data_IF_855114745595
#
_entry.id   IF_855114745595
#
_cell.length_a   1.000
_cell.length_b   1.000
_cell.length_c   1.000
_cell.angle_alpha   90.00
_cell.angle_beta   90.00
_cell.angle_gamma   90.00
#
_symmetry.space_group_name_H-M   'P 1'
#
loop_
_entity.id
_entity.type
_entity.pdbx_description
1 polymer ?
#
# COMPACT_ATOMS: atom_id res chain seq x y z
N UNK A 1 -14.75 18.72 7.30
CA UNK A 1 -15.76 20.22 7.04
C UNK A 1 -15.02 21.17 8.00
N UNK A 2 -14.42 22.40 8.35
CA UNK A 2 -13.49 23.13 8.95
C UNK A 2 -14.35 24.62 8.52
N UNK A 3 -14.86 25.23 9.90
CA UNK A 3 -15.48 26.08 9.73
C UNK A 3 -14.66 27.49 10.92
N UNK A 4 -14.13 28.58 10.37
CA UNK A 4 -14.03 29.34 11.34
C UNK A 4 -14.45 30.46 11.75
N UNK A 5 -13.94 30.93 13.02
CA UNK A 5 -14.36 32.02 13.18
C UNK A 5 -14.46 33.29 12.53
N UNK A 6 -13.20 33.51 11.87
CA UNK A 6 -13.17 34.78 10.52
C UNK A 6 -12.72 33.80 9.58
N UNK A 7 -12.49 33.53 8.38
CA UNK A 7 -12.03 33.81 7.05
C UNK A 7 -12.63 32.20 6.88
N UNK A 8 -11.80 31.67 5.58
CA UNK A 8 -12.73 31.04 4.49
C UNK A 8 -12.78 29.62 4.81
N UNK A 9 -13.73 28.95 4.42
CA UNK A 9 -14.80 27.51 4.52
C UNK A 9 -13.63 26.71 4.08
N UNK A 10 -13.10 25.56 4.37
CA UNK A 10 -12.57 24.25 4.02
C UNK A 10 -13.51 22.61 4.17
N UNK A 11 -13.89 22.23 3.08
CA UNK A 11 -14.49 21.12 3.01
C UNK A 11 -13.42 20.14 2.75
N UNK A 12 -13.61 19.30 3.06
CA UNK A 12 -12.96 17.75 2.20
C UNK A 12 -14.03 16.77 2.18
N UNK A 13 -13.87 16.15 0.98
CA UNK A 13 -15.06 15.38 0.43
C UNK A 13 -14.64 14.31 -0.49
N UNK A 14 -15.31 12.93 -0.60
CA UNK A 14 -15.23 11.95 -1.58
C UNK A 14 -15.75 11.91 -2.53
N UNK A 15 -15.13 11.71 -3.38
CA UNK A 15 -16.25 11.16 -4.88
C UNK A 15 -16.72 9.39 -4.73
N UNK A 16 -17.47 9.60 -5.82
CA UNK A 16 -17.64 8.01 -5.89
C UNK A 16 -16.60 6.71 -6.42
N UNK A 17 -15.48 7.71 -6.76
CA UNK A 17 -14.63 6.98 -7.02
C UNK A 17 -13.38 6.76 -5.99
N UNK A 18 -13.69 7.36 -4.38
CA UNK A 18 -12.94 7.30 -3.35
C UNK A 18 -11.31 8.17 -3.90
N UNK A 19 -11.76 9.52 -4.52
CA UNK A 19 -10.94 10.68 -5.01
C UNK A 19 -11.31 11.56 -3.53
N UNK A 20 -10.25 12.28 -2.83
CA UNK A 20 -10.51 12.91 -2.51
C UNK A 20 -10.14 14.32 -2.55
N UNK A 21 -11.28 14.90 -2.53
CA UNK A 21 -11.40 16.76 -3.16
C UNK A 21 -11.21 17.40 -1.81
N UNK A 22 -10.93 18.88 -2.12
CA UNK A 22 -11.19 19.71 -1.11
C UNK A 22 -12.10 21.30 -1.70
N UNK A 23 -12.53 21.49 -1.25
CA UNK A 23 -13.19 23.24 -1.25
C UNK A 23 -12.97 23.78 -0.71
N UNK A 24 -12.50 24.99 -1.04
CA UNK A 24 -12.55 26.33 -0.72
C UNK A 24 -13.76 27.15 -0.35
N UNK A 25 -14.29 28.10 0.61
CA UNK A 25 -15.46 29.14 -0.02
C UNK A 25 -16.64 28.50 -0.67
N UNK A 26 -16.93 26.65 -0.35
CA UNK A 26 -18.08 26.31 -1.57
C UNK A 26 -17.69 26.50 -2.58
N UNK A 27 -16.59 26.72 -3.17
CA UNK A 27 -16.29 26.88 -4.73
C UNK A 27 -16.28 26.00 -5.51
N UNK A 28 -15.58 25.71 -6.57
CA UNK A 28 -15.32 24.49 -7.63
C UNK A 28 -14.21 23.34 -6.75
N UNK A 29 -14.37 22.12 -6.55
CA UNK A 29 -13.55 21.31 -6.56
C UNK A 29 -12.16 21.04 -6.64
N UNK A 30 -11.42 21.10 -6.05
CA UNK A 30 -9.99 20.32 -6.55
C UNK A 30 -9.50 19.37 -6.10
N UNK A 31 -8.46 18.59 -6.56
CA UNK A 31 -7.79 17.66 -5.91
C UNK A 31 -6.83 18.02 -4.51
N UNK A 32 -7.29 17.17 -3.42
CA UNK A 32 -7.00 17.70 -2.42
C UNK A 32 -5.60 17.65 -1.99
N UNK A 33 -4.56 16.96 -2.84
CA UNK A 33 -3.00 16.98 -3.40
C UNK A 33 -2.61 18.31 -4.06
N UNK A 34 -3.71 19.16 -4.84
CA UNK A 34 -3.47 20.57 -5.18
C UNK A 34 -3.21 21.37 -3.79
N UNK A 35 -3.88 21.27 -2.17
CA UNK A 35 -3.99 22.20 -1.56
C UNK A 35 -2.30 21.69 -0.41
N UNK A 36 -1.93 20.57 -0.54
CA UNK A 36 -0.85 20.27 -0.41
C UNK A 36 0.06 20.71 -0.72
N UNK A 37 0.30 20.74 -1.99
CA UNK A 37 1.22 21.28 -2.78
C UNK A 37 1.42 22.82 -2.21
N UNK A 38 -0.16 23.48 -2.09
CA UNK A 38 0.33 24.77 -1.61
C UNK A 38 0.55 25.13 -0.01
N UNK A 39 0.46 23.82 0.68
CA UNK A 39 0.99 23.75 2.27
C UNK A 39 2.46 23.90 2.31
N UNK A 40 3.32 23.54 0.91
CA UNK A 40 5.02 23.39 0.61
C UNK A 40 5.10 21.74 0.50
N UNK A 41 4.18 20.83 0.87
CA UNK A 41 4.44 19.15 0.43
C UNK A 41 4.80 18.88 -0.70
N UNK A 42 6.00 18.22 -1.14
CA UNK A 42 6.05 17.79 -2.38
C UNK A 42 5.29 16.09 -2.39
N UNK A 43 5.37 15.39 -3.69
CA UNK A 43 4.68 14.66 -3.96
C UNK A 43 5.16 13.20 -3.11
N UNK A 44 6.19 13.06 -2.71
CA UNK A 44 6.90 12.02 -1.76
C UNK A 44 6.72 12.19 0.18
N UNK A 45 6.54 13.60 0.01
CA UNK A 45 6.02 13.97 1.15
C UNK A 45 4.73 13.57 1.87
N UNK A 46 3.34 13.73 0.60
CA UNK A 46 2.47 13.39 0.34
C UNK A 46 2.28 11.97 0.78
N UNK A 47 3.07 11.40 0.08
CA UNK A 47 2.94 9.55 -0.17
C UNK A 47 3.61 9.25 1.52
N UNK A 48 4.55 10.00 1.70
CA UNK A 48 5.28 9.18 2.93
C UNK A 48 4.02 10.08 4.30
N UNK A 49 3.13 11.01 4.52
CA UNK A 49 2.71 11.40 5.27
C UNK A 49 1.32 10.38 5.59
N UNK A 50 0.80 9.55 4.53
CA UNK A 50 -0.37 9.08 4.27
C UNK A 50 -0.41 7.65 4.47
N UNK A 51 1.11 6.77 3.41
CA UNK A 51 1.45 5.57 3.43
C UNK A 51 2.61 4.79 4.16
N UNK A 52 2.18 3.88 4.61
CA UNK A 52 3.93 3.23 5.08
C UNK A 52 4.22 2.36 3.51
N UNK A 53 6.14 2.79 3.58
CA UNK A 53 6.59 2.58 2.22
C UNK A 53 7.19 1.15 2.87
N UNK A 54 6.73 -0.04 2.50
CA UNK A 54 7.50 -1.05 2.34
C UNK A 54 9.11 -1.53 1.50
N UNK A 55 10.05 -1.76 2.03
CA UNK A 55 11.47 -2.06 0.90
C UNK A 55 11.26 -3.22 0.09
N UNK A 56 11.39 -3.20 -1.28
CA UNK A 56 11.74 -4.54 -1.80
C UNK A 56 13.10 -4.18 -2.09
N UNK A 57 14.18 -5.65 -1.55
CA UNK A 57 15.23 -5.57 -2.33
C UNK A 57 15.77 -6.77 -3.36
N UNK A 58 16.27 -5.44 -4.46
CA UNK A 58 16.59 -6.65 -5.62
C UNK A 58 18.06 -7.70 -4.83
N UNK A 59 18.01 -8.98 -6.04
CA UNK A 59 18.96 -9.93 -5.52
C UNK A 59 19.25 -11.03 -6.88
N UNK A 60 19.81 -11.71 -7.05
CA UNK A 60 20.28 -12.06 -8.30
C UNK A 60 19.20 -13.13 -8.55
N UNK A 61 18.17 -13.58 -8.08
CA UNK A 61 17.23 -14.26 -8.26
C UNK A 61 16.04 -13.65 -8.26
N UNK A 62 15.98 -12.36 -8.01
CA UNK A 62 14.58 -11.98 -8.30
C UNK A 62 14.79 -10.54 -7.42
N UNK A 63 13.17 -10.50 -6.30
CA UNK A 63 12.98 -9.69 -5.47
C UNK A 63 12.58 -10.13 -3.92
N UNK A 64 13.74 -9.52 -3.12
CA UNK A 64 13.01 -10.06 -1.95
C UNK A 64 12.22 -8.85 -1.12
N UNK A 65 10.87 -9.47 -1.12
CA UNK A 65 9.29 -8.55 -0.50
C UNK A 65 9.05 -9.13 1.13
N UNK A 66 9.32 -7.94 1.64
CA UNK A 66 8.85 -8.62 2.97
C UNK A 66 7.39 -9.00 3.32
N UNK A 67 7.32 -10.18 4.37
CA UNK A 67 6.02 -10.95 4.72
C UNK A 67 5.31 -10.34 6.06
N UNK A 68 4.17 -9.99 5.59
CA UNK A 68 3.27 -9.42 6.83
C UNK A 68 1.88 -10.01 6.37
N UNK A 69 1.17 -11.00 7.72
CA UNK A 69 0.15 -12.19 7.56
C UNK A 69 -0.93 -10.96 7.62
N UNK A 70 -1.27 -10.00 7.90
CA UNK A 70 -2.17 -8.82 7.59
C UNK A 70 -2.24 -8.39 6.07
N UNK A 71 -1.28 -8.25 5.54
CA UNK A 71 -1.23 -7.79 3.93
C UNK A 71 -1.42 -8.75 3.12
N UNK A 72 -1.40 -9.69 3.31
CA UNK A 72 -1.73 -11.15 2.57
C UNK A 72 -3.03 -11.92 2.87
N UNK A 73 -4.12 -11.11 3.49
CA UNK A 73 -5.31 -11.53 3.69
C UNK A 73 -6.42 -11.73 2.90
N UNK A 74 -6.54 -12.98 2.19
CA UNK A 74 -7.50 -12.95 1.18
C UNK A 74 -6.63 -12.94 -0.53
N UNK A 75 -5.51 -13.28 -0.36
CA UNK A 75 -4.23 -13.12 -1.13
C UNK A 75 -4.66 -14.43 -2.60
N UNK A 76 -5.10 -14.82 -3.65
CA UNK A 76 -4.63 -15.81 -4.36
C UNK A 76 -3.50 -15.77 -4.90
N UNK A 77 -2.58 -16.85 -4.71
CA UNK A 77 -1.47 -16.77 -5.76
C UNK A 77 -1.71 -17.26 -6.33
N UNK A 78 -0.83 -16.19 -7.93
CA UNK A 78 -1.07 -16.57 -9.06
C UNK A 78 0.54 -17.68 -9.17
N UNK A 79 1.64 -16.95 -8.80
CA UNK A 79 2.65 -18.15 -8.66
C UNK A 79 2.84 -18.72 -7.34
N UNK A 80 3.93 -19.68 -7.15
CA UNK A 80 3.91 -20.00 -6.12
C UNK A 80 4.64 -19.43 -4.96
N UNK A 81 4.43 -19.08 -3.92
CA UNK A 81 5.43 -17.96 -2.84
C UNK A 81 6.25 -18.94 -2.03
N UNK A 82 7.51 -18.12 -2.69
CA UNK A 82 9.09 -18.84 -2.04
C UNK A 82 9.25 -18.42 -1.18
N UNK A 83 10.24 -18.64 -0.04
CA UNK A 83 10.22 -18.14 1.04
C UNK A 83 11.83 -17.40 0.33
N UNK A 84 12.08 -16.08 0.70
CA UNK A 84 13.55 -15.69 0.10
C UNK A 84 14.76 -15.85 1.00
N UNK A 85 14.61 -16.48 2.35
CA UNK A 85 15.22 -16.96 2.78
C UNK A 85 15.91 -18.31 2.50
N UNK A 86 15.02 -19.48 2.72
CA UNK A 86 15.35 -20.85 2.37
C UNK A 86 15.04 -21.14 1.02
N UNK A 87 14.36 -20.36 0.08
CA UNK A 87 14.18 -21.08 -1.48
C UNK A 87 13.19 -22.25 -1.34
N UNK A 88 12.69 -22.10 -0.36
CA UNK A 88 11.27 -22.95 -0.43
C UNK A 88 10.13 -22.66 -0.40
N UNK A 89 8.91 -23.46 -1.21
CA UNK A 89 7.87 -23.19 -1.58
C UNK A 89 6.90 -23.23 -0.18
N UNK A 90 6.07 -22.19 -0.22
CA UNK A 90 5.36 -21.76 1.06
C UNK A 90 4.49 -21.87 1.18
N UNK A 91 3.80 -21.61 -0.32
CA UNK A 91 2.54 -21.93 -0.57
C UNK A 91 2.52 -22.49 -2.04
N UNK A 92 2.12 -23.30 -3.10
CA UNK A 92 1.70 -23.62 -4.24
C UNK A 92 0.84 -22.64 -4.95
N UNK A 93 0.95 -22.38 -5.89
CA UNK A 93 0.34 -21.43 -6.95
C UNK A 93 -1.27 -21.94 -7.23
N UNK A 94 -2.41 -21.08 -7.27
CA UNK A 94 -3.80 -21.58 -7.51
C UNK A 94 -4.05 -21.49 -6.00
N UNK A 95 -3.31 -21.83 -5.26
CA UNK A 95 -4.31 -21.74 -3.48
C UNK A 95 -4.24 -20.43 -3.06
N UNK A 96 -5.40 -20.31 -2.07
CA UNK A 96 -5.96 -19.25 -1.59
C UNK A 96 -5.12 -19.04 0.15
N UNK A 97 -4.13 -17.87 0.18
CA UNK A 97 -3.52 -17.73 1.58
C UNK A 97 -4.44 -16.86 2.52
N UNK A 98 -5.06 -18.15 3.40
CA UNK A 98 -6.34 -17.46 4.34
C UNK A 98 -5.47 -17.34 5.41
N UNK A 99 -6.19 -16.68 6.40
CA UNK A 99 -5.72 -15.68 7.26
C UNK A 99 -4.84 -16.71 8.40
N UNK A 100 -5.21 -17.46 8.73
CA UNK A 100 -4.94 -18.59 9.46
C UNK A 100 -3.30 -18.77 8.92
N UNK A 101 -3.08 -19.47 7.53
CA UNK A 101 -1.99 -19.94 6.86
C UNK A 101 -1.20 -18.85 7.08
N UNK A 102 -1.44 -17.77 6.71
CA UNK A 102 -0.67 -16.65 6.46
C UNK A 102 -0.30 -16.19 8.14
N UNK A 103 -0.88 -16.67 9.31
CA UNK A 103 -0.16 -16.14 10.50
C UNK A 103 0.58 -17.42 10.85
N UNK A 104 0.02 -18.69 10.51
CA UNK A 104 1.17 -19.69 10.29
C UNK A 104 2.60 -19.81 10.04
N UNK A 105 2.49 -19.33 8.90
CA UNK A 105 3.58 -19.08 7.86
C UNK A 105 4.59 -17.96 8.65
N UNK A 106 3.91 -16.73 9.15
CA UNK A 106 4.36 -16.04 9.90
C UNK A 106 5.24 -16.35 11.69
N UNK A 107 4.25 -17.32 12.25
CA UNK A 107 5.25 -17.82 13.52
C UNK A 107 6.23 -19.03 13.15
N UNK A 108 6.24 -19.27 11.62
CA UNK A 108 7.25 -20.25 11.59
C UNK A 108 8.65 -19.64 10.86
N UNK A 109 8.80 -18.02 11.12
CA UNK A 109 9.44 -17.35 11.46
C UNK A 109 9.69 -16.61 9.28
N UNK A 110 8.82 -16.83 8.81
CA UNK A 110 8.76 -16.31 7.45
C UNK A 110 8.92 -15.12 7.51
N UNK A 111 9.95 -14.37 7.25
CA UNK A 111 10.75 -13.37 6.76
C UNK A 111 10.01 -12.29 5.75
N UNK A 112 10.26 -12.78 4.06
CA UNK A 112 10.70 -12.20 3.46
C UNK A 112 9.75 -13.59 2.12
N UNK A 113 8.88 -13.32 1.53
CA UNK A 113 8.89 -13.50 0.21
C UNK A 113 10.39 -13.25 -1.19
N UNK A 114 10.45 -14.49 -1.86
CA UNK A 114 11.06 -14.41 -3.27
C UNK A 114 10.21 -13.71 -4.58
N UNK A 115 10.36 -12.77 -5.09
CA UNK A 115 8.96 -12.60 -6.03
C UNK A 115 9.85 -12.49 -7.60
N UNK A 116 9.54 -12.46 -8.68
CA UNK A 116 9.89 -12.51 -10.29
C UNK A 116 9.52 -11.15 -10.43
N UNK A 117 10.42 -11.08 -11.31
CA UNK A 117 9.99 -9.34 -11.64
C UNK A 117 8.99 -8.83 -12.57
N UNK A 118 8.18 -9.76 -13.06
CA UNK A 118 6.65 -9.60 -13.56
C UNK A 118 6.10 -9.61 -13.01
N UNK A 119 6.17 -10.20 -11.40
CA UNK A 119 5.52 -9.76 -9.87
C UNK A 119 5.18 -8.16 -9.49
N UNK A 120 6.41 -7.55 -9.76
CA UNK A 120 6.59 -6.02 -9.08
C UNK A 120 6.35 -4.98 -10.51
N UNK A 121 6.56 -5.49 -11.85
CA UNK A 121 6.07 -4.13 -13.11
C UNK A 121 4.73 -4.93 -13.37
N UNK A 122 3.36 -4.24 -12.53
CA UNK A 122 2.78 -4.43 -13.24
C UNK A 122 2.03 -3.62 -14.10
#
# INVERSE_FOLDING_TARGET
>A
RVIPYRGSWLDIEFDAKDIVYARIDRRRKIPVTSLMFALGLDGEEILSTFYKKILYKRTKEGWRVPFEANRFRGYSTVNDLIDADTGKVVLEAGKKLTVRAARQLQEKGLKALRMADEGIVG
#
